data_IF_702813325164
#
_entry.id   IF_702813325164
#
_cell.length_a   1.000
_cell.length_b   1.000
_cell.length_c   1.000
_cell.angle_alpha   90.00
_cell.angle_beta   90.00
_cell.angle_gamma   90.00
#
_symmetry.space_group_name_H-M   'P 1'
#
loop_
_entity.id
_entity.type
_entity.pdbx_description
1 polymer ?
#
# COMPACT_ATOMS: atom_id res chain seq x y z
N UNK A 1 -2.43 31.40 33.43
CA UNK A 1 -2.07 30.02 33.25
C UNK A 1 -3.18 29.04 33.58
N UNK A 2 -5.04 29.63 33.88
CA UNK A 2 -5.97 29.07 33.93
C UNK A 2 -6.35 29.00 32.07
N UNK A 3 -6.26 30.06 31.87
CA UNK A 3 -6.89 30.45 30.17
C UNK A 3 -6.02 29.44 29.26
N UNK A 4 -4.46 29.46 29.79
CA UNK A 4 -3.77 28.88 29.25
C UNK A 4 -3.79 27.19 29.11
N UNK A 5 -3.99 26.46 30.50
CA UNK A 5 -4.84 25.37 30.88
C UNK A 5 -5.80 24.76 30.03
N UNK A 6 -6.71 26.04 29.21
CA UNK A 6 -7.90 25.58 29.07
C UNK A 6 -7.82 25.57 27.42
N UNK A 7 -7.08 26.53 27.19
CA UNK A 7 -6.73 26.75 25.20
C UNK A 7 -5.94 25.48 25.31
N UNK A 8 -5.24 24.49 25.98
CA UNK A 8 -4.07 23.35 25.60
C UNK A 8 -5.15 22.30 25.93
N UNK A 9 -6.28 21.93 26.69
CA UNK A 9 -7.42 20.82 26.73
C UNK A 9 -8.50 20.98 25.33
N UNK A 10 -8.42 22.43 24.98
CA UNK A 10 -8.98 22.13 23.37
C UNK A 10 -8.54 22.35 22.42
N UNK A 11 -7.28 22.56 22.46
CA UNK A 11 -6.84 22.45 21.56
C UNK A 11 -6.54 20.67 21.40
N UNK A 12 -6.00 19.98 22.53
CA UNK A 12 -5.85 18.81 22.20
C UNK A 12 -7.12 17.60 22.17
N UNK A 13 -8.15 18.34 22.31
CA UNK A 13 -9.65 17.64 22.09
C UNK A 13 -9.73 17.99 20.46
N UNK A 14 -8.97 19.14 19.57
CA UNK A 14 -9.61 19.11 18.36
C UNK A 14 -8.34 18.21 17.72
N UNK A 15 -7.00 17.83 18.34
CA UNK A 15 -6.38 17.15 17.58
C UNK A 15 -6.64 15.69 17.31
N UNK A 16 -7.19 15.81 19.01
CA UNK A 16 -7.31 14.13 18.61
C UNK A 16 -8.87 13.41 17.94
N UNK A 17 -9.83 14.30 17.52
CA UNK A 17 -11.11 14.27 16.92
C UNK A 17 -10.20 14.46 15.31
N UNK A 18 -9.10 15.35 15.36
CA UNK A 18 -9.66 15.36 13.60
C UNK A 18 -8.24 13.59 13.41
N UNK A 19 -7.10 13.47 14.78
CA UNK A 19 -6.66 11.62 14.44
C UNK A 19 -7.73 10.93 14.15
N UNK A 20 -9.21 10.83 14.84
CA UNK A 20 -9.93 9.71 14.79
C UNK A 20 -10.38 9.82 13.06
N UNK A 21 -10.27 11.31 12.75
CA UNK A 21 -11.05 11.32 11.23
C UNK A 21 -10.39 10.63 9.98
N UNK A 22 -8.97 11.17 10.34
CA UNK A 22 -8.19 10.39 9.65
C UNK A 22 -7.60 9.35 9.63
N UNK A 23 -7.84 8.61 10.82
CA UNK A 23 -7.44 7.12 10.68
C UNK A 23 -9.01 6.40 10.19
N UNK A 24 -10.05 7.25 10.25
CA UNK A 24 -11.11 6.47 9.84
C UNK A 24 -11.16 6.92 7.71
N UNK A 25 -10.85 7.67 7.39
CA UNK A 25 -10.62 8.15 6.19
C UNK A 25 -9.54 7.30 5.60
N UNK A 26 -8.35 6.88 6.20
CA UNK A 26 -7.75 5.94 5.66
C UNK A 26 -8.02 4.91 6.02
N UNK A 27 -8.57 3.81 6.86
CA UNK A 27 -9.79 2.75 6.93
C UNK A 27 -10.40 2.59 5.50
N UNK A 28 -11.41 3.97 4.95
CA UNK A 28 -11.81 3.82 3.61
C UNK A 28 -11.18 3.82 2.22
N UNK A 29 -10.03 4.75 2.58
CA UNK A 29 -9.18 4.52 1.03
C UNK A 29 -8.61 2.75 0.87
N UNK A 30 -8.13 2.41 2.33
CA UNK A 30 -7.40 1.25 2.30
C UNK A 30 -8.52 0.12 1.57
N UNK A 31 -9.84 0.39 1.92
CA UNK A 31 -10.64 -0.34 1.66
C UNK A 31 -11.04 -0.34 0.42
N UNK A 32 -11.47 0.62 -0.46
CA UNK A 32 -11.56 1.36 -1.87
C UNK A 32 -10.65 0.54 -2.87
N UNK A 33 -9.82 0.69 -2.26
CA UNK A 33 -7.91 0.62 -2.50
C UNK A 33 -8.02 -1.33 -2.57
N UNK A 34 -8.30 -1.79 -1.46
CA UNK A 34 -8.22 -3.51 -1.84
C UNK A 34 -9.21 -3.69 -2.99
N UNK A 35 -10.85 -3.32 -2.74
CA UNK A 35 -11.75 -3.40 -3.83
C UNK A 35 -11.22 -3.29 -5.43
N UNK A 36 -10.50 -1.98 -5.54
CA UNK A 36 -10.27 -1.59 -7.01
C UNK A 36 -9.01 -2.47 -7.29
N UNK A 37 -8.05 -3.24 -6.27
CA UNK A 37 -6.46 -3.60 -6.90
C UNK A 37 -6.79 -4.54 -8.17
N UNK A 38 -7.51 -5.44 -8.02
CA UNK A 38 -7.88 -6.25 -9.51
C UNK A 38 -7.28 -5.15 -11.13
N UNK A 39 -7.80 -3.80 -10.56
CA UNK A 39 -7.71 -2.94 -12.30
C UNK A 39 -7.23 -1.90 -12.04
N UNK A 40 -5.95 -1.75 -10.53
CA UNK A 40 -5.21 -0.59 -10.84
C UNK A 40 -3.92 -1.19 -11.48
N UNK A 41 -3.31 0.34 -12.74
CA UNK A 41 -2.38 0.25 -12.78
C UNK A 41 -1.45 0.71 -12.66
N UNK A 42 -1.04 0.95 -11.02
CA UNK A 42 0.11 1.78 -10.45
C UNK A 42 1.13 1.32 -10.25
N UNK A 43 1.98 1.84 -10.80
CA UNK A 43 3.32 1.20 -10.28
C UNK A 43 3.58 0.58 -8.78
N UNK A 44 4.69 -0.02 -8.62
CA UNK A 44 4.88 -0.67 -7.70
C UNK A 44 6.20 0.23 -6.64
N UNK A 45 6.97 1.18 -7.58
CA UNK A 45 7.72 2.39 -7.85
C UNK A 45 7.37 3.47 -6.55
N UNK A 46 6.21 3.76 -6.75
CA UNK A 46 5.50 4.94 -5.74
C UNK A 46 5.85 4.63 -4.79
N UNK A 47 6.28 3.54 -4.07
CA UNK A 47 6.58 3.70 -2.85
C UNK A 47 5.63 3.94 -1.37
N UNK A 48 4.55 2.71 -1.60
CA UNK A 48 3.71 2.86 -0.56
C UNK A 48 4.17 1.78 0.28
N UNK A 49 4.98 2.06 1.81
CA UNK A 49 5.63 1.03 2.53
C UNK A 49 4.86 -0.57 2.43
N UNK A 50 5.74 -1.60 1.99
CA UNK A 50 5.33 -2.90 2.40
C UNK A 50 3.94 -3.65 3.58
N UNK A 51 4.18 -2.61 4.26
CA UNK A 51 2.75 -2.69 5.26
C UNK A 51 1.53 -2.57 5.19
N UNK A 52 1.34 -2.25 3.52
CA UNK A 52 -0.11 -2.72 2.65
C UNK A 52 -0.03 -3.66 1.54
N UNK A 53 0.56 -4.41 1.25
CA UNK A 53 1.00 -5.36 0.48
C UNK A 53 0.71 -7.00 1.44
N UNK A 54 -0.72 -6.89 1.36
CA UNK A 54 -1.82 -8.18 1.60
C UNK A 54 -0.85 -9.34 1.11
N UNK A 55 -0.55 -9.95 1.37
CA UNK A 55 0.35 -11.49 0.48
C UNK A 55 -0.49 -12.03 -0.43
N UNK A 56 -0.98 -12.29 -1.11
CA UNK A 56 -1.65 -13.19 -2.26
C UNK A 56 -1.67 -13.31 -3.78
N UNK A 57 -0.60 -13.38 -4.15
CA UNK A 57 -0.57 -13.77 -5.65
C UNK A 57 0.51 -15.00 -5.52
N UNK A 58 -0.45 -15.84 -5.35
CA UNK A 58 -0.12 -17.41 -5.12
C UNK A 58 -0.72 -17.97 -6.58
N UNK A 59 -0.20 -17.34 -7.93
CA UNK A 59 -0.95 -18.30 -8.93
C UNK A 59 0.19 -19.18 -10.02
N UNK A 60 -0.13 -20.19 -8.62
CA UNK A 60 -0.38 -21.50 -9.33
C UNK A 60 -1.01 -22.13 -10.45
N UNK A 61 -0.62 -21.84 -12.01
CA UNK A 61 -0.72 -21.49 -12.97
C UNK A 61 -0.01 -22.06 -14.07
N UNK A 62 0.67 -22.98 -13.96
CA UNK A 62 0.63 -23.79 -15.24
C UNK A 62 1.53 -23.33 -16.20
N UNK A 63 2.87 -24.06 -16.59
CA UNK A 63 4.00 -23.58 -17.92
C UNK A 63 3.60 -24.10 -19.17
N UNK A 64 3.55 -23.64 -20.29
CA UNK A 64 4.42 -24.67 -21.06
C UNK A 64 5.86 -24.19 -21.57
N UNK A 65 6.45 -24.99 -21.25
CA UNK A 65 8.34 -25.06 -22.11
C UNK A 65 7.97 -24.71 -23.76
N UNK A 66 8.85 -23.56 -23.62
CA UNK A 66 9.13 -23.05 -25.13
C UNK A 66 10.91 -22.88 -25.05
N UNK A 67 11.03 -24.32 -25.80
CA UNK A 67 11.93 -24.74 -26.90
C UNK A 67 13.37 -23.46 -26.99
N UNK A 68 14.53 -24.36 -26.37
CA UNK A 68 16.00 -23.58 -26.84
C UNK A 68 16.10 -24.17 -28.03
N UNK A 69 16.15 -23.35 -29.08
CA UNK A 69 17.48 -23.34 -30.31
C UNK A 69 19.31 -22.97 -29.79
N UNK A 70 20.16 -24.08 -29.94
CA UNK A 70 21.17 -23.76 -30.05
C UNK A 70 22.10 -23.73 -31.07
N UNK A 71 22.81 -22.45 -30.66
CA UNK A 71 24.01 -22.16 -31.68
C UNK A 71 25.31 -21.75 -30.86
N UNK A 72 26.37 -22.88 -31.16
CA UNK A 72 27.30 -22.84 -31.25
C UNK A 72 28.58 -21.86 -30.72
N UNK A 73 29.14 -22.07 -29.47
CA UNK A 73 30.46 -21.91 -30.32
C UNK A 73 31.50 -20.93 -30.79
N UNK A 74 32.36 -20.02 -30.21
CA UNK A 74 33.09 -19.61 -30.79
C UNK A 74 34.08 -18.47 -29.98
N UNK A 75 34.72 -18.00 -29.39
CA UNK A 75 36.34 -18.43 -29.59
C UNK A 75 37.06 -18.16 -28.39
N UNK A 76 38.09 -18.95 -28.05
CA UNK A 76 39.51 -18.52 -27.15
C UNK A 76 39.69 -17.23 -26.69
#
# INVERSE_FOLDING_TARGET
LQAETDQLEDEKSALQTEIANLLKEKEKLEFILAAHRPACKIPDDLGFPEEMSVASLDLSGGLPEAATPESEEAFT
#
